data_IF_845856607865
#
_entry.id   IF_845856607865
#
_cell.length_a   1.000
_cell.length_b   1.000
_cell.length_c   1.000
_cell.angle_alpha   90.00
_cell.angle_beta   90.00
_cell.angle_gamma   90.00
#
_symmetry.space_group_name_H-M   'P 1'
#
loop_
_entity.id
_entity.type
_entity.pdbx_description
1 polymer ?
#
# COMPACT_ATOMS: atom_id res chain seq x y z
N UNK A 1 27.58 -0.55 -0.58
CA UNK A 1 27.32 1.29 -1.81
C UNK A 1 25.95 0.85 -1.82
N UNK A 2 25.18 2.18 -2.28
CA UNK A 2 24.23 2.34 -1.95
C UNK A 2 23.15 1.82 -2.94
N UNK A 3 22.18 1.22 -3.70
CA UNK A 3 21.14 0.76 -4.85
C UNK A 3 21.63 1.87 -5.44
N UNK A 4 21.89 2.14 -7.18
CA UNK A 4 21.96 2.67 -8.01
C UNK A 4 20.69 3.05 -8.75
N UNK A 5 19.98 3.55 -8.62
CA UNK A 5 18.74 3.98 -9.39
C UNK A 5 18.66 4.25 -10.97
N UNK A 6 17.99 3.35 -11.51
CA UNK A 6 18.09 3.30 -13.01
C UNK A 6 16.74 3.23 -13.56
N UNK A 7 16.66 3.90 -14.88
CA UNK A 7 15.46 3.52 -15.90
C UNK A 7 15.10 1.73 -15.63
N UNK A 8 13.85 1.68 -15.62
CA UNK A 8 13.24 -0.09 -16.01
C UNK A 8 13.29 -0.59 -17.28
N UNK A 9 13.95 -1.85 -17.44
CA UNK A 9 13.95 -2.43 -18.73
C UNK A 9 12.27 -2.54 -19.04
N UNK A 10 11.96 -2.94 -20.76
CA UNK A 10 10.44 -2.79 -20.79
C UNK A 10 9.49 -3.99 -20.26
N UNK A 11 10.33 -5.14 -20.20
CA UNK A 11 9.70 -5.98 -19.08
C UNK A 11 9.22 -5.72 -17.41
N UNK A 12 10.49 -5.43 -17.36
CA UNK A 12 10.53 -5.14 -15.75
C UNK A 12 9.00 -4.26 -15.70
N UNK A 13 9.41 -3.36 -16.51
CA UNK A 13 8.75 -1.81 -16.36
C UNK A 13 6.61 -2.62 -16.32
N UNK A 14 6.45 -3.82 -17.29
CA UNK A 14 5.60 -4.33 -17.64
C UNK A 14 5.14 -5.17 -16.39
N UNK A 15 6.18 -5.74 -15.75
CA UNK A 15 5.91 -6.60 -14.57
C UNK A 15 5.09 -5.91 -13.45
N UNK A 16 5.55 -4.61 -13.10
CA UNK A 16 5.23 -3.55 -12.57
C UNK A 16 4.07 -3.36 -12.54
N UNK A 17 3.41 -3.27 -13.55
CA UNK A 17 2.34 -2.31 -14.11
C UNK A 17 1.51 -3.72 -13.89
N UNK A 18 1.71 -5.24 -14.75
CA UNK A 18 0.88 -6.42 -14.59
C UNK A 18 0.22 -6.57 -12.94
N UNK A 19 1.46 -6.35 -12.18
CA UNK A 19 1.41 -6.98 -10.32
C UNK A 19 0.37 -5.78 -9.87
N UNK A 20 0.87 -4.48 -10.28
CA UNK A 20 -0.43 -3.54 -9.49
C UNK A 20 -1.30 -3.74 -9.96
N UNK A 21 -2.00 -3.97 -10.83
CA UNK A 21 -3.32 -4.40 -11.47
C UNK A 21 -3.75 -5.51 -10.95
N UNK A 22 -3.18 -6.44 -11.13
CA UNK A 22 -3.50 -7.86 -10.28
C UNK A 22 -3.48 -7.22 -8.91
N UNK A 23 -2.75 -6.81 -8.09
CA UNK A 23 -2.96 -6.94 -6.72
C UNK A 23 -3.82 -5.76 -6.08
N UNK A 24 -3.95 -4.41 -6.58
CA UNK A 24 -4.94 -3.53 -6.80
C UNK A 24 -6.09 -3.24 -7.28
N UNK A 25 -6.08 -3.91 -8.23
CA UNK A 25 -7.04 -3.65 -9.72
C UNK A 25 -6.81 -3.11 -10.45
N UNK A 26 -7.65 -3.25 -11.59
CA UNK A 26 -7.37 -2.38 -12.62
C UNK A 26 -7.31 -1.09 -12.64
N UNK A 27 -6.16 -0.22 -13.37
CA UNK A 27 -5.68 0.83 -13.22
C UNK A 27 -4.73 1.37 -12.25
N UNK A 28 -4.46 0.63 -11.17
CA UNK A 28 -3.59 0.72 -10.42
C UNK A 28 -2.08 0.69 -10.96
N UNK A 29 -1.99 0.20 -12.40
CA UNK A 29 -0.76 0.77 -12.78
C UNK A 29 -0.77 2.06 -13.62
N UNK A 30 -1.29 3.14 -13.34
CA UNK A 30 -1.12 4.11 -13.86
C UNK A 30 -0.44 4.67 -12.54
N UNK A 31 -0.49 4.57 -11.26
CA UNK A 31 0.76 4.51 -10.11
C UNK A 31 2.32 4.86 -10.80
N UNK A 32 2.65 3.41 -11.83
CA UNK A 32 3.98 3.89 -12.28
C UNK A 32 4.00 3.82 -14.10
N UNK A 33 4.29 5.44 -14.28
CA UNK A 33 4.36 5.83 -15.39
C UNK A 33 5.82 5.19 -16.08
N UNK A 34 6.14 5.67 -17.32
CA UNK A 34 7.06 5.46 -17.93
C UNK A 34 8.38 6.22 -16.97
N UNK A 35 8.69 7.10 -16.64
CA UNK A 35 9.55 7.67 -16.19
C UNK A 35 9.72 6.98 -14.62
N UNK A 36 9.47 6.08 -14.31
CA UNK A 36 9.72 6.06 -12.87
C UNK A 36 11.30 4.91 -12.69
N UNK A 37 11.73 5.01 -11.77
CA UNK A 37 12.80 4.61 -11.35
C UNK A 37 12.95 3.63 -10.71
N UNK A 38 14.25 2.43 -10.90
CA UNK A 38 13.83 1.44 -9.73
C UNK A 38 15.11 1.07 -9.40
N UNK A 39 15.19 -0.04 -8.11
CA UNK A 39 16.86 -0.61 -7.85
C UNK A 39 16.72 -1.57 -8.07
N UNK A 40 18.27 -2.33 -8.25
CA UNK A 40 18.04 -3.75 -8.65
C UNK A 40 18.85 -4.45 -7.10
N UNK A 41 18.53 -5.52 -6.68
CA UNK A 41 19.21 -6.15 -5.73
C UNK A 41 20.95 -6.85 -6.20
N UNK A 42 22.05 -6.22 -5.88
CA UNK A 42 22.98 -6.40 -6.06
C UNK A 42 23.57 -7.72 -6.95
N UNK A 43 23.22 -8.80 -6.24
CA UNK A 43 23.50 -10.11 -5.93
C UNK A 43 22.58 -10.97 -7.14
N UNK A 44 21.09 -11.03 -7.67
CA UNK A 44 19.98 -11.70 -8.11
C UNK A 44 19.58 -10.22 -9.38
N UNK A 45 19.87 -9.56 -9.41
CA UNK A 45 19.40 -8.26 -10.55
C UNK A 45 18.39 -8.22 -10.75
N UNK A 46 17.18 -8.51 -8.76
CA UNK A 46 15.62 -8.48 -9.16
C UNK A 46 15.69 -6.55 -8.58
N UNK A 47 14.55 -6.38 -8.96
CA UNK A 47 14.01 -5.44 -8.66
C UNK A 47 13.71 -5.42 -7.52
N UNK A 48 13.75 -4.32 -6.80
CA UNK A 48 13.95 -3.78 -5.39
C UNK A 48 12.63 -2.92 -4.56
N UNK A 49 13.02 -1.61 -5.34
CA UNK A 49 12.42 -0.30 -4.76
C UNK A 49 11.76 0.32 -6.19
N UNK A 50 10.71 1.03 -6.29
CA UNK A 50 10.06 1.79 -7.42
C UNK A 50 10.04 2.86 -6.94
N UNK A 51 10.71 3.86 -7.70
CA UNK A 51 10.59 5.53 -7.15
C UNK A 51 9.98 6.07 -8.50
N UNK A 52 9.04 7.24 -8.14
CA UNK A 52 8.75 8.06 -9.02
C UNK A 52 9.13 9.51 -8.43
N UNK A 53 9.89 10.37 -9.05
CA UNK A 53 10.19 11.44 -8.51
C UNK A 53 11.32 12.19 -7.54
N UNK A 54 12.22 10.34 -7.34
CA UNK A 54 12.95 10.14 -6.45
C UNK A 54 12.34 9.87 -4.95
N UNK A 55 11.09 9.72 -5.12
CA UNK A 55 10.49 9.18 -4.02
C UNK A 55 10.00 8.16 -3.85
N UNK A 56 9.84 7.13 -3.12
CA UNK A 56 9.71 5.90 -2.69
C UNK A 56 8.07 5.58 -3.37
N UNK A 57 7.60 4.60 -4.28
CA UNK A 57 6.19 4.23 -4.43
C UNK A 57 5.77 2.96 -4.05
N UNK A 58 6.96 1.86 -4.09
CA UNK A 58 6.72 0.67 -4.02
C UNK A 58 7.85 -0.36 -3.64
N UNK A 59 7.71 -1.30 -2.75
CA UNK A 59 8.78 -2.10 -2.26
C UNK A 59 7.99 -3.45 -3.33
N UNK A 60 8.91 -3.80 -4.35
CA UNK A 60 9.05 -5.16 -5.14
C UNK A 60 9.69 -6.07 -3.99
N UNK A 61 8.43 -7.09 -3.64
CA UNK A 61 8.69 -8.00 -2.50
C UNK A 61 9.28 -9.54 -3.00
N UNK A 62 10.92 -9.75 -2.80
CA UNK A 62 11.00 -10.81 -3.19
C UNK A 62 10.38 -12.43 -3.15
N UNK A 63 10.02 -12.34 -1.99
CA UNK A 63 9.10 -13.68 -1.38
C UNK A 63 7.78 -13.99 -2.16
N UNK A 64 7.17 -12.94 -2.36
CA UNK A 64 5.81 -13.55 -3.63
C UNK A 64 5.34 -12.36 -4.83
N UNK A 65 6.06 -11.31 -4.96
CA UNK A 65 6.28 -11.01 -5.79
C UNK A 65 5.35 -9.94 -6.12
N UNK A 66 4.76 -9.66 -4.79
CA UNK A 66 3.64 -8.17 -4.45
C UNK A 66 4.37 -7.03 -4.23
N UNK A 67 3.57 -5.95 -4.37
CA UNK A 67 4.06 -5.04 -4.11
C UNK A 67 3.80 -4.12 -2.53
N UNK A 68 4.58 -4.23 -1.97
CA UNK A 68 4.33 -3.50 -0.30
C UNK A 68 4.11 -1.78 -0.47
N UNK A 69 3.06 -1.39 -0.40
CA UNK A 69 3.25 -0.16 -0.59
C UNK A 69 4.19 1.03 0.34
N UNK A 70 4.24 2.38 0.02
CA UNK A 70 4.70 3.36 0.61
C UNK A 70 3.72 4.36 0.87
N UNK A 71 3.76 5.37 1.91
CA UNK A 71 3.18 6.39 1.94
C UNK A 71 2.17 7.27 0.14
N UNK A 72 3.51 7.36 -0.49
CA UNK A 72 3.56 8.09 -1.64
C UNK A 72 2.74 7.50 -2.56
N UNK A 73 2.98 5.60 -2.82
CA UNK A 73 2.35 4.56 -4.00
C UNK A 73 0.72 4.58 -3.20
N UNK A 74 0.17 4.67 -1.43
CA UNK A 74 -0.74 4.86 -1.19
C UNK A 74 -1.72 6.22 -1.59
N UNK A 75 -0.56 7.55 -1.41
CA UNK A 75 -1.85 8.46 -1.99
C UNK A 75 -2.07 8.32 -3.89
N UNK A 76 -0.82 7.37 -4.32
CA UNK A 76 -1.25 7.60 -5.79
C UNK A 76 -2.41 6.87 -6.00
N UNK A 77 -2.14 5.67 -5.50
CA UNK A 77 -3.80 4.69 -5.37
C UNK A 77 -4.90 5.45 -4.73
N UNK A 78 -5.00 5.95 -4.17
CA UNK A 78 -5.79 6.82 -3.50
C UNK A 78 -6.82 8.08 -4.13
N UNK A 79 -6.10 8.37 -4.90
CA UNK A 79 -6.38 9.26 -6.57
C UNK A 79 -6.91 9.03 -7.92
N UNK A 80 -6.26 7.21 -7.63
CA UNK A 80 -6.81 6.41 -8.73
C UNK A 80 -8.18 5.96 -8.48
N UNK A 81 -8.66 5.01 -7.18
CA UNK A 81 -9.21 4.58 -7.20
C UNK A 81 -10.72 5.27 -5.96
N UNK A 82 -11.86 5.53 -6.65
CA UNK A 82 -12.88 5.97 -5.01
C UNK A 82 -12.81 4.99 -4.12
N UNK A 83 -13.19 5.32 -2.75
CA UNK A 83 -14.26 5.03 -2.06
C UNK A 83 -15.06 3.61 -2.46
N UNK A 84 -15.42 2.74 -1.59
CA UNK A 84 -14.89 2.04 -0.60
C UNK A 84 -13.09 1.37 -1.01
N UNK A 85 -13.30 1.32 -1.90
CA UNK A 85 -11.83 0.23 -2.84
C UNK A 85 -10.47 0.68 -2.10
N UNK A 86 -10.11 -0.20 -1.67
CA UNK A 86 -8.64 -0.47 -0.68
C UNK A 86 -8.78 0.28 0.47
N UNK A 87 -9.77 0.93 0.92
CA UNK A 87 -10.00 1.82 2.01
C UNK A 87 -10.22 0.71 3.63
N UNK A 88 -9.82 0.73 4.68
CA UNK A 88 -10.32 0.69 6.19
C UNK A 88 -10.28 2.00 6.65
N UNK A 89 -11.33 2.44 6.80
CA UNK A 89 -11.73 3.94 7.95
C UNK A 89 -11.80 3.82 9.25
N UNK A 90 -11.30 4.39 9.84
CA UNK A 90 -11.26 4.67 11.21
C UNK A 90 -12.08 5.45 11.69
N UNK A 91 -12.63 5.03 13.26
CA UNK A 91 -13.58 5.98 14.26
C UNK A 91 -12.55 7.20 14.49
N UNK A 92 -13.18 8.44 14.52
CA UNK A 92 -12.79 9.46 15.23
C UNK A 92 -11.74 9.29 16.46
N UNK A 93 -10.35 9.86 16.82
CA UNK A 93 -10.18 9.84 17.91
C UNK A 93 -8.87 8.74 17.81
N UNK A 94 -8.72 8.11 16.94
CA UNK A 94 -7.18 7.50 16.90
C UNK A 94 -6.32 7.99 15.56
N UNK A 95 -6.88 8.74 15.04
CA UNK A 95 -5.88 9.47 13.86
C UNK A 95 -4.43 9.92 14.12
N UNK A 96 -3.62 10.31 15.07
CA UNK A 96 -2.42 10.65 15.37
C UNK A 96 -1.57 9.53 16.18
N UNK A 97 -2.61 8.41 16.62
CA UNK A 97 -1.46 6.98 16.83
C UNK A 97 -1.34 6.40 15.35
N UNK A 98 -2.15 6.39 14.42
CA UNK A 98 -2.20 5.80 13.33
C UNK A 98 -1.13 6.56 12.31
N UNK A 99 -0.88 7.57 12.15
CA UNK A 99 0.26 8.43 11.43
C UNK A 99 1.50 8.37 11.79
N UNK A 100 1.83 7.59 13.22
CA UNK A 100 2.70 8.04 13.53
C UNK A 100 2.93 6.47 13.18
N UNK A 101 2.21 5.45 12.75
CA UNK A 101 2.42 4.01 12.60
C UNK A 101 2.50 3.43 13.40
N UNK A 102 1.41 3.13 14.43
CA UNK A 102 0.89 2.48 14.80
C UNK A 102 -0.56 1.60 14.19
N UNK A 103 -1.03 0.80 15.16
CA UNK A 103 -1.33 -0.43 14.06
C UNK A 103 -2.77 -0.32 14.57
N UNK A 104 -4.00 -0.97 13.41
CA UNK A 104 -5.46 -0.20 13.49
C UNK A 104 -5.85 -1.67 14.26
N UNK A 105 -6.33 -0.96 15.80
CA UNK A 105 -7.06 -2.33 16.19
C UNK A 105 -9.07 -2.49 15.56
N UNK A 106 -9.10 -3.80 15.05
CA UNK A 106 -10.67 -4.21 14.50
C UNK A 106 -11.77 -2.84 15.44
N UNK A 107 -11.47 -2.68 16.64
CA UNK A 107 -12.41 -2.20 17.58
C UNK A 107 -12.42 -0.80 16.75
N UNK A 108 -11.47 -0.36 16.38
CA UNK A 108 -11.49 1.22 15.76
C UNK A 108 -12.13 1.45 14.71
N UNK A 109 -11.91 0.00 13.47
CA UNK A 109 -12.77 0.09 12.40
C UNK A 109 -13.91 0.93 12.00
N UNK A 110 -14.13 1.54 10.93
CA UNK A 110 -15.99 1.80 11.07
C UNK A 110 -16.61 0.80 9.99
N UNK A 111 -15.41 1.43 8.48
CA UNK A 111 -15.97 0.68 7.05
C UNK A 111 -14.96 0.25 6.06
N UNK A 112 -14.79 -0.64 5.91
CA UNK A 112 -13.94 -1.09 5.03
C UNK A 112 -14.51 -1.89 3.47
N UNK A 113 -13.09 -1.81 2.47
CA UNK A 113 -13.27 -2.31 1.50
C UNK A 113 -14.02 -3.93 1.12
N UNK A 114 -15.39 -4.44 0.88
CA UNK A 114 -16.09 -5.32 0.99
C UNK A 114 -15.37 -6.38 0.37
N UNK A 115 -14.62 -5.89 -1.07
CA UNK A 115 -13.66 -7.22 -1.17
C UNK A 115 -12.03 -7.09 -0.99
N UNK A 116 -11.80 -6.40 0.15
CA UNK A 116 -10.54 -6.85 1.37
C UNK A 116 -10.33 -8.25 1.48
N UNK A 117 -9.21 -8.66 1.11
CA UNK A 117 -9.32 -10.45 1.54
C UNK A 117 -7.74 -9.83 2.51
N UNK A 118 -7.61 -10.91 3.39
CA UNK A 118 -6.46 -11.13 4.75
C UNK A 118 -5.23 -11.22 3.39
N UNK A 119 -4.61 -10.67 4.35
CA UNK A 119 -2.76 -10.07 3.83
C UNK A 119 -2.75 -8.74 2.07
N UNK A 120 -3.74 -8.36 2.09
CA UNK A 120 -4.01 -7.37 1.08
C UNK A 120 -3.75 -6.00 1.61
N UNK A 121 -2.88 -5.69 0.52
CA UNK A 121 -2.41 -4.03 1.00
C UNK A 121 -3.76 -3.05 1.09
N UNK A 122 -3.54 -2.21 2.22
CA UNK A 122 -5.11 -1.33 2.53
C UNK A 122 -4.13 0.14 2.73
N UNK A 123 -4.83 0.96 2.43
CA UNK A 123 -5.22 2.68 2.70
C UNK A 123 -5.94 2.70 4.07
N UNK A 124 -5.26 2.89 4.75
CA UNK A 124 -6.10 3.59 6.36
C UNK A 124 -6.44 4.78 5.99
N UNK A 125 -7.42 5.31 6.19
CA UNK A 125 -8.20 6.72 6.18
C UNK A 125 -8.74 7.10 7.10
N UNK A 126 -9.15 8.72 7.47
CA UNK A 126 -10.07 9.10 8.37
C UNK A 126 -11.53 9.18 7.73
N UNK A 127 -12.51 9.88 8.55
CA UNK A 127 -13.55 9.90 8.17
C UNK A 127 -14.09 11.23 6.73
N UNK A 128 -12.49 11.64 6.32
CA UNK A 128 -12.15 12.19 4.99
C UNK A 128 -11.71 11.92 3.76
N UNK A 129 -11.94 10.31 4.11
CA UNK A 129 -11.10 9.57 3.09
C UNK A 129 -9.28 10.37 3.04
N UNK A 130 -8.88 11.09 3.95
CA UNK A 130 -7.67 11.51 3.96
C UNK A 130 -6.84 10.28 4.42
N UNK A 131 -5.61 10.11 3.61
CA UNK A 131 -4.63 8.72 4.39
C UNK A 131 -4.33 9.12 5.53
N UNK A 132 -4.33 7.64 6.38
CA UNK A 132 -3.63 8.27 7.58
C UNK A 132 -1.93 7.27 7.45
N UNK A 133 -1.99 5.95 6.86
CA UNK A 133 -1.58 5.29 6.81
C UNK A 133 -1.40 3.65 5.61
N UNK A 134 -0.48 3.49 5.53
CA UNK A 134 -0.41 2.33 4.52
C UNK A 134 -0.26 0.65 5.03
N UNK A 135 -0.53 -0.12 4.66
CA UNK A 135 -0.39 -1.20 5.85
C UNK A 135 -0.98 -2.88 5.08
N UNK A 136 -0.93 -3.62 6.26
CA UNK A 136 -1.42 -5.10 5.40
C UNK A 136 -2.56 -5.40 6.19
N UNK A 137 -3.39 -5.97 5.95
CA UNK A 137 -4.35 -6.43 6.25
C UNK A 137 -4.89 -7.69 6.86
N UNK A 138 -4.90 -7.93 8.29
CA UNK A 138 -5.13 -9.64 9.10
C UNK A 138 -5.92 -10.49 8.85
N UNK A 139 -7.53 -9.21 8.31
CA UNK A 139 -8.69 -9.87 8.39
C UNK A 139 -9.46 -9.53 7.16
N UNK A 140 -10.11 -10.56 6.57
CA UNK A 140 -11.49 -9.91 5.50
C UNK A 140 -12.23 -8.80 6.45
N UNK A 141 -12.92 -7.88 5.25
CA UNK A 141 -13.92 -7.17 5.56
C UNK A 141 -14.85 -7.22 6.42
N UNK A 142 -15.70 -8.63 6.60
CA UNK A 142 -16.50 -8.99 7.68
C UNK A 142 -16.25 -9.19 8.85
N UNK A 143 -14.80 -10.46 8.90
CA UNK A 143 -14.32 -10.78 10.24
C UNK A 143 -14.07 -9.21 10.89
N UNK A 144 -13.24 -7.90 9.84
CA UNK A 144 -12.67 -6.98 10.67
C UNK A 144 -13.62 -5.85 11.40
N UNK A 145 -14.88 -5.72 10.52
CA UNK A 145 -16.40 -4.88 11.33
C UNK A 145 -16.58 -6.20 12.15
N UNK A 146 -16.47 -7.05 12.32
CA UNK A 146 -17.13 -8.09 13.18
C UNK A 146 -16.13 -8.20 14.81
N UNK A 147 -14.76 -8.32 14.79
CA UNK A 147 -14.72 -8.11 15.64
C UNK A 147 -13.79 -7.27 16.99
N UNK A 148 -13.98 -7.19 17.97
CA UNK A 148 -13.96 -5.90 19.40
C UNK A 148 -12.71 -5.83 19.47
N UNK A 149 -11.83 -7.07 19.18
CA UNK A 149 -10.47 -7.39 19.55
C UNK A 149 -9.39 -8.02 18.17
N UNK A 150 -8.47 -7.03 18.87
CA UNK A 150 -6.97 -7.74 17.57
C UNK A 150 -7.27 -6.31 16.70
N UNK A 151 -5.61 -6.92 15.94
CA UNK A 151 -5.06 -5.90 14.92
C UNK A 151 -5.99 -5.99 14.07
N UNK A 152 -6.45 -5.37 13.36
CA UNK A 152 -7.25 -5.16 11.62
C UNK A 152 -6.24 -4.66 10.70
N UNK A 153 -5.56 -3.94 10.96
CA UNK A 153 -3.98 -3.38 10.20
C UNK A 153 -3.02 -3.44 10.67
N UNK A 154 -1.80 -4.14 10.36
CA UNK A 154 -0.40 -4.19 10.65
C UNK A 154 -0.33 -2.67 9.65
N UNK A 155 0.17 -1.72 10.45
CA UNK A 155 1.08 -0.67 9.41
C UNK A 155 2.20 -0.92 8.97
N UNK A 156 2.58 -0.49 8.34
CA UNK A 156 4.00 -0.07 7.89
C UNK A 156 4.42 1.07 8.03
N UNK A 157 3.81 1.77 7.26
CA UNK A 157 4.40 3.52 7.03
C UNK A 157 2.77 4.16 7.24
N UNK A 158 2.92 4.84 8.20
CA UNK A 158 2.34 6.28 9.22
C UNK A 158 2.70 7.58 8.48
N UNK A 159 1.54 8.17 7.98
CA UNK A 159 2.18 9.42 6.77
C UNK A 159 2.90 10.46 7.88
N UNK A 160 3.40 10.55 9.35
CA UNK A 160 4.33 11.09 9.98
C UNK A 160 5.29 10.29 10.37
N UNK A 161 5.23 8.87 10.23
CA UNK A 161 6.51 8.33 10.67
C UNK A 161 7.26 7.29 9.24
#
# INVERSE_FOLDING_TARGET
>A
MPLRLVSPRLHELRRIRVVANYQFGRGASKTFPNSILITRSPHTHRIRHIFRDNILLATYRPKDGLLALSIAGGEALLRIFKPPRLRVKVVLGVEEFIKEGGNVFCKHVQEVDPELRPAEEVLVVDHRDKLLAVGRSFFNAEEMLSFKVGVGVKVRHGVEG
#
